data_IF_377167412602
#
_entry.id   IF_377167412602
#
_cell.length_a   1.000
_cell.length_b   1.000
_cell.length_c   1.000
_cell.angle_alpha   90.00
_cell.angle_beta   90.00
_cell.angle_gamma   90.00
#
_symmetry.space_group_name_H-M   'P 1'
#
loop_
_entity.id
_entity.type
_entity.pdbx_description
1 polymer ?
#
# COMPACT_ATOMS: atom_id res chain seq x y z
N UNK A 1 35.66 19.19 -8.21
CA UNK A 1 34.72 18.71 -9.03
C UNK A 1 34.84 17.00 -9.25
N UNK A 2 35.98 16.07 -8.17
CA UNK A 2 35.62 15.15 -7.86
C UNK A 2 34.41 14.46 -6.67
N UNK A 3 34.37 15.85 -5.52
CA UNK A 3 33.27 15.06 -4.76
C UNK A 3 31.76 15.46 -5.17
N UNK A 4 31.61 15.95 -6.80
CA UNK A 4 29.96 16.36 -6.57
C UNK A 4 30.28 14.97 -7.73
N UNK A 5 30.99 14.62 -8.58
CA UNK A 5 30.72 13.18 -9.33
C UNK A 5 30.86 12.06 -8.77
N UNK A 6 31.21 12.00 -7.31
CA UNK A 6 30.76 11.06 -6.60
C UNK A 6 29.44 10.87 -5.55
N UNK A 7 28.74 12.11 -5.85
CA UNK A 7 27.77 12.17 -4.57
C UNK A 7 27.18 11.85 -6.21
N UNK A 8 27.01 12.68 -7.60
CA UNK A 8 26.31 12.33 -8.21
C UNK A 8 25.94 10.57 -8.79
N UNK A 9 27.03 10.09 -8.92
CA UNK A 9 27.53 8.20 -9.17
C UNK A 9 26.51 8.13 -7.96
N UNK A 10 26.99 8.16 -6.74
CA UNK A 10 26.21 7.61 -5.59
C UNK A 10 24.81 7.77 -5.59
N UNK A 11 24.61 8.85 -6.03
CA UNK A 11 22.64 9.31 -5.76
C UNK A 11 22.27 8.04 -6.87
N UNK A 12 22.68 8.05 -8.16
CA UNK A 12 22.49 7.56 -9.57
C UNK A 12 22.23 6.00 -8.74
N UNK A 13 23.49 5.20 -8.69
CA UNK A 13 23.05 4.13 -7.80
C UNK A 13 22.35 3.53 -7.57
N UNK A 14 22.35 4.35 -6.30
CA UNK A 14 20.81 4.01 -4.91
C UNK A 14 19.53 4.37 -5.85
N UNK A 15 19.34 5.20 -6.85
CA UNK A 15 18.31 5.84 -7.48
C UNK A 15 17.65 4.41 -8.36
N UNK A 16 18.68 3.80 -9.44
CA UNK A 16 18.49 3.09 -10.31
C UNK A 16 18.59 1.65 -9.64
N UNK A 17 18.67 1.54 -9.04
CA UNK A 17 18.60 -0.34 -7.64
C UNK A 17 17.12 -0.23 -7.80
N UNK A 18 16.31 0.72 -8.39
CA UNK A 18 14.80 1.17 -7.79
C UNK A 18 13.98 1.22 -9.19
N UNK A 19 14.24 2.31 -9.69
CA UNK A 19 13.89 2.97 -11.27
C UNK A 19 14.80 4.27 -11.39
N UNK A 20 14.54 4.47 -12.92
CA UNK A 20 15.44 5.50 -13.23
C UNK A 20 14.40 6.72 -13.36
N UNK A 21 13.20 7.14 -12.96
CA UNK A 21 12.82 7.79 -12.75
C UNK A 21 12.44 8.79 -10.53
N UNK A 22 13.19 9.50 -10.88
CA UNK A 22 13.15 10.15 -9.25
C UNK A 22 11.58 10.85 -8.95
N UNK A 23 10.82 11.30 -10.09
CA UNK A 23 9.37 11.35 -9.02
C UNK A 23 8.53 9.91 -8.63
N UNK A 24 8.66 9.51 -9.89
CA UNK A 24 8.19 8.06 -9.23
C UNK A 24 8.84 7.05 -7.97
N UNK A 25 9.98 7.39 -7.72
CA UNK A 25 10.94 6.99 -6.71
C UNK A 25 9.92 7.66 -5.41
N UNK A 26 10.32 8.61 -5.28
CA UNK A 26 9.51 9.56 -4.18
C UNK A 26 8.13 9.33 -4.22
N UNK A 27 7.37 9.19 -5.32
CA UNK A 27 6.18 9.46 -5.10
C UNK A 27 6.22 7.70 -4.37
N UNK A 28 6.50 6.91 -5.00
CA UNK A 28 6.04 4.99 -3.92
C UNK A 28 6.79 5.34 -2.80
N UNK A 29 8.02 5.84 -2.31
CA UNK A 29 8.57 5.98 -1.11
C UNK A 29 7.34 6.78 0.20
N UNK A 30 6.98 7.80 -0.49
CA UNK A 30 5.81 8.58 0.58
C UNK A 30 4.93 8.03 0.51
N UNK A 31 3.81 7.27 -0.79
CA UNK A 31 2.59 6.47 -0.86
C UNK A 31 2.77 5.29 0.53
N UNK A 32 4.29 4.63 0.31
CA UNK A 32 4.30 3.77 0.41
C UNK A 32 4.41 3.49 1.80
N UNK A 33 5.01 4.52 2.99
CA UNK A 33 5.73 4.73 4.11
C UNK A 33 4.15 4.61 4.54
N UNK A 34 4.18 4.07 5.95
CA UNK A 34 3.21 3.99 7.07
C UNK A 34 3.64 5.22 8.13
N UNK A 35 3.20 6.73 7.92
CA UNK A 35 3.43 7.84 9.09
C UNK A 35 2.43 7.71 9.99
N UNK A 36 2.47 8.60 11.00
CA UNK A 36 1.92 8.74 11.96
C UNK A 36 0.78 9.33 11.33
N UNK A 37 0.62 10.34 10.29
CA UNK A 37 -0.36 11.02 9.66
C UNK A 37 -1.42 10.23 8.75
N UNK A 38 -0.78 9.01 8.30
CA UNK A 38 -2.07 8.34 7.55
C UNK A 38 -2.64 7.58 8.75
N UNK A 39 -1.99 7.11 9.93
CA UNK A 39 -2.46 6.87 10.71
C UNK A 39 -3.61 7.38 11.60
N UNK A 40 -3.07 8.20 11.89
CA UNK A 40 -4.58 9.68 12.70
C UNK A 40 -5.26 9.79 11.78
N UNK A 41 -5.20 9.80 10.31
CA UNK A 41 -6.19 9.98 9.60
C UNK A 41 -6.92 8.97 9.26
N UNK A 42 -6.80 7.85 8.95
CA UNK A 42 -7.32 6.72 9.12
C UNK A 42 -8.27 6.25 10.82
N UNK A 43 -8.03 6.82 11.63
CA UNK A 43 -8.65 7.03 12.74
C UNK A 43 -9.44 8.27 13.09
N UNK A 44 -9.75 9.17 11.86
CA UNK A 44 -10.64 10.60 12.22
C UNK A 44 -10.05 11.61 13.09
N UNK A 45 -9.05 11.24 13.31
CA UNK A 45 -7.70 12.29 14.65
C UNK A 45 -6.66 13.06 13.63
N UNK A 46 -6.93 13.82 12.52
CA UNK A 46 -5.97 14.38 12.17
C UNK A 46 -5.84 15.56 12.82
N UNK A 47 -4.76 16.33 13.28
CA UNK A 47 -5.31 17.66 13.87
C UNK A 47 -4.70 18.29 12.76
N UNK A 48 -5.25 19.87 12.55
CA UNK A 48 -4.61 21.07 11.40
C UNK A 48 -3.46 21.35 12.01
N UNK A 49 -2.88 21.03 12.88
CA UNK A 49 -1.28 21.40 12.86
C UNK A 49 -0.48 19.94 12.06
N UNK A 50 -0.91 18.77 12.34
CA UNK A 50 -0.19 17.86 11.42
C UNK A 50 -0.85 17.93 9.79
N UNK A 51 -2.23 18.28 9.92
CA UNK A 51 -2.41 18.67 8.45
C UNK A 51 -1.08 19.49 7.37
N UNK A 52 -1.37 20.53 8.34
CA UNK A 52 -0.38 22.23 7.77
C UNK A 52 0.96 21.62 7.32
N UNK A 53 1.66 20.88 8.35
CA UNK A 53 2.99 20.24 8.43
C UNK A 53 3.10 19.19 7.36
N UNK A 54 1.94 18.43 7.37
CA UNK A 54 2.26 17.41 5.88
C UNK A 54 2.05 18.18 5.00
N UNK A 55 1.39 19.43 4.67
CA UNK A 55 0.73 19.14 3.62
C UNK A 55 2.27 20.48 3.01
N UNK A 56 3.36 20.84 4.07
CA UNK A 56 4.34 21.60 3.85
C UNK A 56 5.28 20.61 3.59
N UNK A 57 5.44 19.66 4.14
CA UNK A 57 6.45 18.15 3.58
C UNK A 57 6.08 18.09 2.25
N UNK A 58 4.75 17.36 1.80
CA UNK A 58 4.52 17.02 0.71
C UNK A 58 4.79 18.36 -0.83
N UNK A 59 4.63 19.36 -0.38
CA UNK A 59 4.80 20.39 -1.13
C UNK A 59 6.37 20.48 -1.89
N UNK A 60 7.27 20.45 -0.58
CA UNK A 60 8.77 20.03 -1.00
C UNK A 60 8.76 19.12 -1.81
N UNK A 61 8.41 18.07 -1.35
CA UNK A 61 9.13 16.32 -2.03
C UNK A 61 8.82 16.63 -3.08
N UNK A 62 7.24 17.22 -3.39
CA UNK A 62 7.05 17.98 -4.81
C UNK A 62 7.81 18.32 -5.50
N UNK A 63 8.04 19.16 -5.36
CA UNK A 63 9.25 19.89 -6.16
C UNK A 63 10.82 19.17 -6.41
N UNK A 64 11.03 18.66 -5.59
CA UNK A 64 12.04 17.51 -6.26
C UNK A 64 11.61 16.39 -6.73
N UNK A 65 10.32 15.87 -7.29
CA UNK A 65 9.95 14.93 -7.94
C UNK A 65 10.23 15.78 -9.08
N UNK A 66 10.66 16.76 -9.68
CA UNK A 66 10.45 17.59 -11.00
C UNK A 66 12.50 18.09 -11.12
N UNK A 67 12.95 17.57 -10.26
CA UNK A 67 14.55 17.99 -10.08
C UNK A 67 15.45 17.18 -10.80
N UNK A 68 16.43 17.48 -12.07
CA UNK A 68 16.87 17.51 -12.68
C UNK A 68 18.30 17.24 -12.50
N UNK A 69 19.54 16.33 -13.02
CA UNK A 69 20.79 16.81 -12.51
C UNK A 69 21.05 18.51 -13.67
N UNK A 70 20.52 18.51 -14.77
CA UNK A 70 20.80 20.12 -15.30
C UNK A 70 20.49 21.04 -14.40
N UNK A 71 19.49 21.15 -14.03
CA UNK A 71 18.62 21.81 -12.76
C UNK A 71 19.28 21.97 -11.36
N UNK A 72 20.22 21.10 -10.96
CA UNK A 72 21.14 21.20 -10.10
C UNK A 72 22.28 21.95 -10.39
N UNK A 73 22.77 21.55 -11.58
CA UNK A 73 24.20 22.07 -12.08
C UNK A 73 24.06 23.60 -12.19
N UNK A 74 22.68 24.38 -12.38
CA UNK A 74 22.18 25.43 -12.91
C UNK A 74 22.68 26.12 -11.66
N UNK A 75 21.70 25.51 -10.84
CA UNK A 75 21.87 26.50 -9.20
C UNK A 75 23.27 26.10 -8.55
N UNK A 76 24.05 25.40 -8.87
CA UNK A 76 25.12 25.70 -8.53
C UNK A 76 26.29 26.65 -9.06
N UNK A 77 25.65 27.45 -10.08
CA UNK A 77 26.53 28.27 -10.59
C UNK A 77 27.96 27.33 -11.31
N UNK A 78 27.53 25.92 -11.93
CA UNK A 78 28.87 25.56 -12.67
C UNK A 78 28.07 25.20 -14.07
N UNK A 79 29.34 25.67 -15.68
CA UNK A 79 29.05 25.84 -16.03
C UNK A 79 28.73 23.69 -16.97
N UNK A 80 27.75 23.91 -17.35
CA UNK A 80 27.30 21.82 -17.44
C UNK A 80 28.31 21.31 -18.25
N UNK A 81 28.71 22.34 -19.48
CA UNK A 81 29.36 21.55 -20.26
C UNK A 81 30.20 20.75 -19.91
N UNK A 82 31.12 21.15 -18.92
CA UNK A 82 32.45 20.39 -18.14
C UNK A 82 31.53 19.49 -17.61
N UNK A 83 30.35 19.20 -17.21
CA UNK A 83 29.90 18.02 -16.62
C UNK A 83 28.97 17.31 -17.63
N UNK A 84 28.81 17.31 -18.75
CA UNK A 84 28.02 17.08 -19.65
C UNK A 84 28.09 14.84 -19.68
N UNK A 85 29.23 14.36 -19.20
CA UNK A 85 29.80 13.16 -18.93
C UNK A 85 28.52 12.84 -18.50
N UNK A 86 28.04 13.17 -17.01
CA UNK A 86 27.45 12.97 -15.92
C UNK A 86 26.04 12.27 -16.47
N UNK A 87 25.95 10.75 -16.11
CA UNK A 87 24.81 10.33 -15.84
C UNK A 87 23.49 11.09 -15.36
N UNK A 88 22.28 11.08 -16.51
CA UNK A 88 20.96 11.74 -16.23
C UNK A 88 19.87 11.15 -15.52
N UNK A 89 19.12 10.87 -14.60
CA UNK A 89 18.01 10.63 -14.08
C UNK A 89 16.87 11.13 -14.97
N UNK A 90 15.83 10.18 -14.95
CA UNK A 90 14.73 10.86 -15.39
C UNK A 90 13.80 11.45 -14.07
N UNK A 91 12.85 12.75 -14.45
CA UNK A 91 12.11 13.24 -13.58
C UNK A 91 10.84 13.77 -13.96
N UNK A 92 9.73 13.32 -13.67
CA UNK A 92 8.34 13.49 -13.86
C UNK A 92 7.70 14.58 -12.51
N UNK A 93 7.05 15.59 -13.36
CA UNK A 93 6.48 16.28 -12.16
C UNK A 93 5.19 15.58 -12.02
N UNK A 94 4.74 15.05 -10.38
CA UNK A 94 3.79 14.86 -9.94
C UNK A 94 2.92 15.49 -9.27
N UNK A 95 1.57 15.43 -8.95
CA UNK A 95 0.82 16.23 -7.93
C UNK A 95 0.35 14.99 -6.53
N UNK A 96 1.86 14.90 -6.13
CA UNK A 96 1.74 14.43 -4.95
C UNK A 96 1.19 14.60 -3.94
N UNK A 97 0.64 15.61 -4.01
CA UNK A 97 -0.26 16.19 -2.84
C UNK A 97 -1.45 16.00 -2.65
N UNK A 98 -1.64 15.92 -4.21
CA UNK A 98 -3.36 15.07 -4.04
C UNK A 98 -2.97 13.33 -4.07
N UNK A 99 -2.12 13.02 -4.84
CA UNK A 99 -2.11 11.32 -4.48
C UNK A 99 -2.17 10.93 -3.28
N UNK A 100 -1.36 11.91 -2.14
CA UNK A 100 -1.17 11.51 -0.77
C UNK A 100 -2.93 11.89 -0.25
N UNK A 101 -3.37 12.93 -0.41
CA UNK A 101 -4.87 13.44 0.19
C UNK A 101 -5.85 12.04 -0.04
N UNK A 102 -5.51 11.46 -1.37
CA UNK A 102 -6.65 10.22 -1.94
C UNK A 102 -6.12 9.40 -0.96
N UNK A 103 -4.88 8.97 -0.82
CA UNK A 103 -4.51 7.85 0.21
C UNK A 103 -4.94 7.81 1.14
N UNK A 104 -5.27 8.99 1.91
CA UNK A 104 -5.42 9.67 3.14
C UNK A 104 -7.25 9.58 3.49
N UNK A 105 -8.27 9.77 2.62
CA UNK A 105 -9.21 9.60 2.42
C UNK A 105 -9.43 7.92 2.36
N UNK A 106 -8.68 7.22 1.95
CA UNK A 106 -9.28 5.67 1.94
C UNK A 106 -8.38 4.99 2.48
N UNK A 107 -7.74 5.66 3.83
CA UNK A 107 -6.66 4.72 4.53
C UNK A 107 -7.82 3.96 5.46
N UNK A 108 -9.05 4.96 6.13
CA UNK A 108 -9.57 4.47 7.04
C UNK A 108 -10.49 3.59 6.21
N UNK A 109 -10.93 2.98 5.00
CA UNK A 109 -11.62 1.82 4.75
C UNK A 109 -10.44 0.79 3.85
N UNK A 110 -9.45 1.12 3.54
CA UNK A 110 -8.85 0.14 2.44
C UNK A 110 -7.27 -0.22 3.29
N UNK A 111 -7.17 0.61 4.59
CA UNK A 111 -5.75 0.66 5.60
C UNK A 111 -4.85 1.13 4.59
N UNK A 112 -3.46 0.61 5.85
CA UNK A 112 -2.71 1.87 4.95
C UNK A 112 -1.00 0.56 5.09
N UNK A 113 -0.24 0.73 4.81
CA UNK A 113 1.36 0.32 4.76
C UNK A 113 0.94 -1.28 3.80
N UNK A 114 0.97 -2.34 4.74
CA UNK A 114 0.82 -3.65 3.57
C UNK A 114 -0.70 -3.96 3.17
N UNK A 115 -1.72 -3.38 4.22
CA UNK A 115 -3.14 -3.50 4.08
C UNK A 115 -3.69 -3.12 2.51
N UNK A 116 -2.76 -1.42 2.49
CA UNK A 116 -3.30 -0.69 0.92
C UNK A 116 -2.66 -1.88 -0.09
N UNK A 117 -1.84 -2.35 0.32
CA UNK A 117 -1.26 -3.38 -1.77
C UNK A 117 -1.81 -4.14 -1.40
N UNK A 118 -2.31 -5.32 -0.12
CA UNK A 118 -2.37 -6.80 0.30
C UNK A 118 -3.87 -6.82 0.79
N UNK A 119 -4.69 -7.87 0.19
CA UNK A 119 -5.84 -8.27 1.02
C UNK A 119 -5.92 -9.48 1.23
N UNK A 120 -4.99 -10.27 0.79
CA UNK A 120 -4.80 -11.87 2.05
C UNK A 120 -3.63 -11.77 2.65
N UNK A 121 -3.53 -12.20 3.67
CA UNK A 121 -2.30 -12.57 4.56
C UNK A 121 -2.39 -13.85 5.47
N UNK A 122 -1.33 -14.62 5.81
CA UNK A 122 -0.85 -15.65 6.50
C UNK A 122 -0.36 -14.94 7.97
N UNK A 123 0.05 -16.13 8.62
CA UNK A 123 0.64 -15.62 10.13
C UNK A 123 1.66 -16.60 10.00
N UNK A 124 3.08 -16.17 10.02
CA UNK A 124 4.13 -16.53 10.02
C UNK A 124 5.09 -16.62 11.33
N UNK A 125 5.49 -16.84 12.54
CA UNK A 125 6.08 -16.68 13.39
C UNK A 125 5.39 -15.31 13.83
N UNK A 126 4.10 -15.46 14.32
CA UNK A 126 3.35 -14.96 15.27
C UNK A 126 3.19 -13.33 14.43
N UNK A 127 3.70 -13.19 13.17
CA UNK A 127 3.68 -12.16 12.44
C UNK A 127 2.51 -11.91 11.25
N UNK A 128 2.00 -10.87 11.15
CA UNK A 128 1.31 -11.04 9.67
C UNK A 128 2.19 -10.78 8.40
N UNK A 129 2.07 -11.87 7.53
CA UNK A 129 2.79 -11.65 6.37
C UNK A 129 1.72 -11.48 4.84
N UNK A 130 2.45 -10.83 3.78
CA UNK A 130 1.05 -10.92 2.88
C UNK A 130 1.62 -11.83 2.17
N UNK A 131 0.01 -12.63 1.54
CA UNK A 131 0.01 -13.24 0.30
C UNK A 131 0.61 -12.29 -0.84
N UNK A 132 1.56 -12.97 -1.15
CA UNK A 132 1.86 -11.56 -2.48
C UNK A 132 0.71 -12.09 -4.06
N UNK A 133 0.52 -13.38 -4.14
CA UNK A 133 0.30 -14.00 -5.65
C UNK A 133 -0.91 -14.79 -4.65
N UNK A 134 -2.26 -14.17 -4.37
CA UNK A 134 -3.51 -15.16 -3.62
C UNK A 134 -3.95 -15.56 -5.00
N UNK A 135 -4.66 -16.85 -4.52
CA UNK A 135 -5.87 -17.81 -5.73
C UNK A 135 -6.49 -16.66 -6.24
N UNK A 136 -6.79 -16.14 -7.52
CA UNK A 136 -7.75 -15.36 -8.03
C UNK A 136 -8.98 -15.99 -8.29
N UNK A 137 -9.15 -16.72 -7.42
CA UNK A 137 -11.08 -17.40 -7.56
C UNK A 137 -11.93 -16.13 -7.41
N UNK A 138 -12.76 -16.35 -8.12
CA UNK A 138 -14.04 -15.62 -8.31
C UNK A 138 -15.60 -16.45 -7.69
N UNK A 139 -16.39 -15.12 -7.36
CA UNK A 139 -17.64 -16.29 -6.77
C UNK A 139 -18.22 -16.63 -8.09
N UNK A 140 -18.24 -15.74 -9.39
CA UNK A 140 -18.65 -16.28 -10.69
C UNK A 140 -18.65 -17.44 -11.15
N UNK A 141 -17.41 -18.07 -10.53
CA UNK A 141 -16.74 -19.73 -10.57
C UNK A 141 -16.92 -20.63 -9.72
N UNK A 142 -17.52 -20.26 -9.05
CA UNK A 142 -18.05 -21.78 -8.02
C UNK A 142 -19.57 -22.00 -8.34
N UNK A 143 -19.80 -23.36 -8.75
CA UNK A 143 -21.07 -24.15 -9.01
C UNK A 143 -21.28 -24.53 -7.54
N UNK A 144 -22.70 -24.26 -7.64
CA UNK A 144 -23.81 -25.05 -6.93
C UNK A 144 -23.63 -24.42 -4.91
N UNK A 145 -24.45 -24.75 -4.66
CA UNK A 145 -24.29 -24.02 -3.18
C UNK A 145 -24.69 -22.24 -3.11
N UNK A 146 -25.24 -22.12 -3.89
CA UNK A 146 -25.96 -20.29 -4.26
C UNK A 146 -26.66 -19.87 -2.55
N UNK A 147 -27.52 -20.83 -2.29
CA UNK A 147 -27.89 -20.20 -1.48
C UNK A 147 -27.11 -20.11 -0.17
N UNK A 148 -26.58 -20.50 0.40
CA UNK A 148 -25.31 -21.06 1.71
C UNK A 148 -24.50 -20.17 1.29
N UNK A 149 -23.49 -19.81 -0.11
CA UNK A 149 -23.22 -18.62 -0.14
C UNK A 149 -23.51 -17.36 -0.08
N UNK A 150 -24.76 -17.15 -0.35
CA UNK A 150 -25.52 -15.88 -0.63
C UNK A 150 -25.59 -15.28 0.98
N UNK A 151 -26.16 -16.69 2.35
CA UNK A 151 -25.98 -16.28 3.91
C UNK A 151 -24.14 -15.47 4.12
N UNK A 152 -23.36 -15.91 3.40
CA UNK A 152 -22.47 -15.74 3.85
C UNK A 152 -21.77 -14.25 3.20
N UNK A 153 -22.22 -14.45 2.18
CA UNK A 153 -22.09 -12.85 1.32
C UNK A 153 -22.65 -12.03 2.08
N UNK A 154 -23.80 -12.07 2.36
CA UNK A 154 -25.09 -11.25 3.23
C UNK A 154 -24.30 -10.55 4.40
N UNK A 155 -23.50 -12.10 4.95
CA UNK A 155 -23.09 -11.51 6.42
C UNK A 155 -21.99 -10.77 6.28
N UNK A 156 -21.17 -10.73 5.11
CA UNK A 156 -19.97 -10.17 4.93
C UNK A 156 -20.29 -8.92 4.87
N UNK A 157 -20.97 -8.37 3.98
CA UNK A 157 -21.54 -6.91 3.82
C UNK A 157 -21.98 -6.32 4.92
N UNK A 158 -22.95 -6.92 5.57
CA UNK A 158 -22.83 -6.11 6.85
C UNK A 158 -21.70 -6.21 7.50
N UNK A 159 -20.48 -6.62 7.81
CA UNK A 159 -19.59 -6.15 8.54
C UNK A 159 -18.71 -5.43 8.02
N UNK A 160 -18.46 -5.51 6.63
CA UNK A 160 -17.95 -4.01 5.90
C UNK A 160 -19.07 -2.63 5.71
N UNK A 161 -20.12 -3.05 6.35
CA UNK A 161 -21.07 -1.82 6.63
C UNK A 161 -21.16 -1.37 8.09
N UNK A 162 -20.44 -1.85 9.03
CA UNK A 162 -20.31 -1.50 10.19
C UNK A 162 -21.20 -2.00 11.17
N UNK A 163 -22.68 -2.61 10.60
CA UNK A 163 -23.34 -3.30 11.05
C UNK A 163 -23.27 -4.93 11.56
N UNK A 164 -24.08 -5.13 12.91
CA UNK A 164 -24.17 -6.31 13.74
C UNK A 164 -23.74 -7.98 12.59
N UNK A 165 -22.79 -8.44 12.37
CA UNK A 165 -22.44 -9.46 11.92
C UNK A 165 -21.96 -10.84 12.89
N UNK A 166 -22.07 -12.35 12.31
CA UNK A 166 -22.36 -13.28 12.91
C UNK A 166 -20.97 -14.16 12.16
N UNK A 167 -20.33 -14.71 13.39
CA UNK A 167 -19.37 -15.62 13.19
C UNK A 167 -19.99 -17.34 12.09
N UNK A 168 -18.88 -17.56 11.03
CA UNK A 168 -19.28 -17.95 10.27
C UNK A 168 -19.25 -19.38 10.30
N UNK A 169 -19.66 -20.47 10.40
CA UNK A 169 -19.07 -21.56 10.39
C UNK A 169 -19.46 -22.89 8.82
N UNK A 170 -18.52 -22.82 8.49
CA UNK A 170 -18.47 -23.74 7.03
C UNK A 170 -18.06 -25.25 6.98
N UNK A 171 -19.25 -25.70 7.07
CA UNK A 171 -18.97 -27.26 6.78
C UNK A 171 -19.62 -28.36 5.94
N UNK A 172 -19.04 -29.70 5.65
CA UNK A 172 -19.32 -30.20 4.77
C UNK A 172 -18.16 -30.97 4.22
N UNK A 173 -18.32 -31.70 2.72
CA UNK A 173 -17.27 -33.01 2.35
C UNK A 173 -16.07 -32.21 1.90
N UNK A 174 -14.80 -32.40 1.73
CA UNK A 174 -14.16 -32.19 1.07
C UNK A 174 -14.53 -31.56 -0.92
N UNK A 175 -13.36 -31.00 -0.71
CA UNK A 175 -13.93 -30.46 -2.37
C UNK A 175 -15.39 -29.32 -2.67
N UNK A 176 -16.42 -29.77 -1.73
CA UNK A 176 -17.40 -28.41 -1.64
C UNK A 176 -17.35 -27.41 -2.06
N UNK A 177 -16.17 -26.65 -2.34
CA UNK A 177 -16.05 -25.46 -2.32
C UNK A 177 -15.63 -24.24 -1.12
N UNK A 178 -15.69 -24.37 0.06
CA UNK A 178 -15.48 -24.17 1.37
C UNK A 178 -14.72 -22.74 1.28
N UNK A 179 -12.91 -23.32 0.88
CA UNK A 179 -12.09 -22.21 1.13
C UNK A 179 -12.10 -21.89 -0.33
N UNK A 180 -12.88 -22.10 -1.25
CA UNK A 180 -12.86 -21.36 -2.69
C UNK A 180 -13.23 -19.86 -2.44
N UNK A 181 -15.27 -20.32 -1.81
CA UNK A 181 -15.52 -19.31 -1.09
C UNK A 181 -15.31 -18.19 -0.73
N UNK A 182 -14.37 -18.90 0.55
CA UNK A 182 -13.89 -17.15 1.53
C UNK A 182 -12.83 -16.30 0.74
N UNK A 183 -11.81 -17.04 -0.27
CA UNK A 183 -10.92 -16.25 -1.27
C UNK A 183 -11.96 -15.88 -2.17
N UNK A 184 -12.53 -16.14 -2.74
CA UNK A 184 -13.52 -15.26 -3.77
C UNK A 184 -14.50 -14.40 -3.05
N UNK A 185 -14.79 -14.45 -1.65
CA UNK A 185 -15.19 -13.20 -1.26
C UNK A 185 -14.10 -12.51 -0.80
N UNK A 186 -12.92 -12.77 -0.01
CA UNK A 186 -11.82 -11.57 -0.41
C UNK A 186 -11.64 -11.24 -1.63
N UNK A 187 -11.46 -11.89 -2.32
CA UNK A 187 -11.14 -10.89 -3.55
C UNK A 187 -12.11 -10.09 -4.26
N UNK A 188 -13.57 -10.79 -3.72
CA UNK A 188 -14.42 -9.45 -4.38
C UNK A 188 -14.79 -7.89 -3.81
N UNK A 189 -14.85 -8.56 -2.69
CA UNK A 189 -14.89 -7.48 -1.22
C UNK A 189 -13.56 -6.38 -1.07
N UNK A 190 -12.11 -7.04 -1.85
CA UNK A 190 -11.06 -5.96 -1.51
C UNK A 190 -10.90 -4.92 -1.88
N UNK A 191 -11.75 -3.95 -2.81
CA UNK A 191 -11.48 -3.01 -2.92
C UNK A 191 -12.76 -2.50 -1.58
N UNK A 192 -13.47 -3.02 -1.22
CA UNK A 192 -14.09 -2.32 -0.14
C UNK A 192 -13.55 -2.47 1.10
N UNK A 193 -12.39 -2.79 1.42
CA UNK A 193 -11.82 -3.10 2.78
C UNK A 193 -11.65 -4.22 3.04
N UNK A 194 -12.04 -5.38 2.36
CA UNK A 194 -12.21 -6.36 3.04
C UNK A 194 -10.78 -6.95 2.93
N UNK A 195 -10.02 -7.95 4.56
CA UNK A 195 -8.65 -8.43 4.55
C UNK A 195 -9.07 -9.28 4.60
N UNK A 196 -8.63 -10.57 4.38
CA UNK A 196 -8.46 -11.84 4.58
C UNK A 196 -6.98 -12.28 5.44
N UNK A 197 -7.03 -13.00 6.56
CA UNK A 197 -6.16 -13.88 7.78
C UNK A 197 -6.04 -14.85 7.38
N UNK A 198 -5.61 -15.54 7.09
CA UNK A 198 -5.22 -17.13 7.07
C UNK A 198 -4.69 -17.57 8.33
N UNK A 199 -5.14 -18.07 9.29
CA UNK A 199 -4.68 -19.21 10.47
C UNK A 199 -4.62 -20.18 10.42
N UNK A 200 -3.76 -20.88 10.66
CA UNK A 200 -3.71 -22.50 11.01
C UNK A 200 -3.99 -22.63 12.42
N UNK A 201 -4.54 -23.77 12.12
CA UNK A 201 -5.26 -24.63 13.32
C UNK A 201 -3.79 -24.53 14.94
N UNK A 202 -2.68 -24.87 14.74
CA UNK A 202 -1.95 -24.56 15.88
C UNK A 202 -1.11 -23.21 16.03
N UNK A 203 -1.86 -22.27 15.06
CA UNK A 203 -1.28 -20.72 15.54
C UNK A 203 -2.20 -19.74 16.22
N UNK A 204 -3.32 -20.61 16.31
CA UNK A 204 -4.70 -20.24 17.11
C UNK A 204 -4.09 -19.80 18.48
N UNK A 205 -3.23 -20.30 18.82
CA UNK A 205 -2.97 -20.12 20.75
C UNK A 205 -1.54 -18.97 20.48
N UNK A 206 -1.03 -18.76 19.49
CA UNK A 206 -0.37 -18.02 19.50
C UNK A 206 -0.83 -16.46 19.48
N UNK A 207 0.12 -15.47 20.49
CA UNK A 207 -0.44 -14.06 20.22
C UNK A 207 0.32 -13.66 18.89
N UNK A 208 -1.04 -13.10 17.97
CA UNK A 208 -0.43 -12.82 16.39
C UNK A 208 -0.55 -11.36 17.17
N UNK A 209 1.08 -10.72 16.99
CA UNK A 209 1.37 -9.31 16.92
C UNK A 209 -0.25 -8.56 16.48
N UNK A 210 -0.23 -7.91 17.08
CA UNK A 210 -0.92 -6.86 17.16
C UNK A 210 -0.90 -5.73 15.82
N UNK A 211 -1.15 -6.04 14.39
CA UNK A 211 -1.21 -5.40 13.37
C UNK A 211 -2.25 -3.87 13.81
N UNK A 212 -1.53 -3.09 14.04
CA UNK A 212 -2.15 -1.41 14.18
C UNK A 212 -3.14 -1.47 13.01
N UNK A 213 -4.22 -1.70 13.19
CA UNK A 213 -5.96 -1.51 12.20
C UNK A 213 -5.68 -0.30 12.20
#
# INVERSE_FOLDING_TARGET
IAPLCDAVAAFEAALFAHTTNLGDYLSNAVLETETVCVRQAAAGQLSPVMEAALNSELNFLQKLCGLTLDALLEAADRQSRELAFLPRWEARQLDLTAAYNQRMREAGKKGYGMFAKHHVFTVENGQLVPVKYPDPQKLSELPGYEKEREKVIANTRALLAGSPANNVLLYGDAGTGKSSTVKAIANEYAADGLRLVEVKKNQLYQKIGRAHV
#
